data_IF_093008802707
#
_entry.id   IF_093008802707
#
_cell.length_a   1.000
_cell.length_b   1.000
_cell.length_c   1.000
_cell.angle_alpha   90.00
_cell.angle_beta   90.00
_cell.angle_gamma   90.00
#
_symmetry.space_group_name_H-M   'P 1'
#
loop_
_entity.id
_entity.type
_entity.pdbx_description
1 polymer ?
#
# COMPACT_ATOMS: atom_id res chain seq x y z
N UNK A 1 -18.97 45.50 -14.63
CA UNK A 1 -18.77 43.97 -14.46
C UNK A 1 -18.28 42.80 -15.02
N UNK A 2 -16.58 43.09 -15.74
CA UNK A 2 -16.19 42.15 -16.66
C UNK A 2 -14.48 42.00 -16.57
N UNK A 3 -13.61 42.84 -15.76
CA UNK A 3 -12.29 43.47 -15.69
C UNK A 3 -11.45 42.92 -14.77
N UNK A 4 -11.81 41.71 -14.00
CA UNK A 4 -10.68 41.41 -12.57
C UNK A 4 -10.73 39.90 -12.60
N UNK A 5 -10.76 39.15 -13.85
CA UNK A 5 -10.16 37.29 -13.90
C UNK A 5 -9.45 37.35 -14.65
N UNK A 6 -8.06 37.88 -14.94
CA UNK A 6 -6.93 37.99 -16.02
C UNK A 6 -6.04 38.14 -16.21
N UNK A 7 -5.58 38.46 -14.64
CA UNK A 7 -4.12 38.82 -14.05
C UNK A 7 -3.42 38.21 -12.86
N UNK A 8 -3.96 36.92 -12.69
CA UNK A 8 -2.85 35.73 -11.84
C UNK A 8 -2.86 34.72 -12.16
N UNK A 9 -2.65 34.07 -13.57
CA UNK A 9 -1.94 33.37 -13.97
C UNK A 9 -0.94 33.49 -15.02
N UNK A 10 0.39 34.25 -14.66
CA UNK A 10 1.30 34.88 -14.98
C UNK A 10 2.66 34.56 -13.89
N UNK A 11 3.14 33.35 -13.49
CA UNK A 11 4.58 32.89 -13.10
C UNK A 11 5.14 31.92 -12.52
N UNK A 12 5.89 31.27 -13.53
CA UNK A 12 6.76 29.99 -12.59
C UNK A 12 6.34 29.05 -13.64
N UNK A 13 6.48 28.59 -14.93
CA UNK A 13 6.78 27.50 -15.94
C UNK A 13 7.35 27.67 -16.59
N UNK A 14 8.60 27.29 -16.40
CA UNK A 14 9.92 26.82 -16.86
C UNK A 14 10.40 25.24 -16.81
N UNK A 15 10.59 24.30 -17.75
CA UNK A 15 10.21 24.51 -18.53
C UNK A 15 11.03 23.06 -19.12
N UNK A 16 10.64 21.95 -20.44
CA UNK A 16 10.98 21.28 -20.76
C UNK A 16 10.31 21.18 -22.30
N UNK A 17 11.02 21.62 -23.26
CA UNK A 17 10.82 20.94 -24.68
C UNK A 17 11.93 21.07 -25.54
N UNK A 18 12.44 20.57 -26.55
CA UNK A 18 11.64 20.23 -27.07
C UNK A 18 13.02 18.78 -28.38
N UNK A 19 12.15 18.01 -28.85
CA UNK A 19 12.74 17.12 -30.54
C UNK A 19 11.98 16.01 -30.38
N UNK A 20 11.06 15.18 -30.88
CA UNK A 20 10.65 15.36 -32.17
C UNK A 20 11.05 14.40 -32.90
N UNK A 21 10.71 13.30 -33.38
CA UNK A 21 10.32 12.22 -34.59
C UNK A 21 10.00 11.21 -34.27
N UNK A 22 8.81 11.14 -35.39
CA UNK A 22 7.25 10.13 -35.44
C UNK A 22 7.80 8.84 -36.88
N UNK A 23 6.38 8.40 -36.89
CA UNK A 23 6.76 6.94 -36.10
C UNK A 23 6.15 5.80 -37.01
N UNK A 24 6.39 4.73 -37.25
CA UNK A 24 5.82 2.97 -37.41
C UNK A 24 5.25 1.92 -36.76
N UNK A 25 4.83 1.41 -36.81
CA UNK A 25 3.90 0.45 -36.05
C UNK A 25 4.18 -0.53 -37.44
N UNK A 26 3.30 -2.18 -37.00
CA UNK A 26 3.68 -3.13 -36.08
C UNK A 26 4.47 -4.42 -36.64
N UNK A 27 4.57 -5.48 -35.61
CA UNK A 27 3.83 -6.85 -35.96
C UNK A 27 4.73 -8.15 -35.51
N UNK A 28 4.21 -8.91 -35.14
CA UNK A 28 4.85 -10.50 -35.34
C UNK A 28 5.95 -11.38 -34.14
N UNK A 29 5.20 -11.35 -33.16
CA UNK A 29 5.21 -13.13 -32.42
C UNK A 29 6.55 -13.38 -33.23
N UNK A 30 7.53 -14.20 -32.53
CA UNK A 30 7.84 -15.28 -32.85
C UNK A 30 8.93 -16.09 -31.55
N UNK A 31 8.84 -17.39 -31.49
CA UNK A 31 9.09 -17.82 -30.07
C UNK A 31 10.71 -17.97 -29.71
N UNK A 32 11.34 -19.44 -28.58
CA UNK A 32 12.67 -19.78 -28.55
C UNK A 32 13.15 -20.45 -29.21
N UNK A 33 14.52 -20.39 -29.25
CA UNK A 33 15.40 -21.73 -28.99
C UNK A 33 16.85 -21.23 -29.30
N UNK A 34 17.62 -21.65 -28.35
CA UNK A 34 18.98 -22.61 -28.54
C UNK A 34 20.39 -21.80 -29.36
N UNK A 35 21.49 -21.57 -28.84
CA UNK A 35 22.70 -22.32 -28.84
C UNK A 35 23.74 -21.84 -29.98
N UNK A 36 24.99 -21.63 -29.91
CA UNK A 36 26.17 -22.31 -31.10
C UNK A 36 26.93 -20.66 -31.54
N UNK A 37 28.23 -20.59 -30.80
CA UNK A 37 29.49 -21.07 -31.34
C UNK A 37 30.08 -20.15 -32.40
N UNK A 38 30.93 -19.12 -32.17
CA UNK A 38 32.22 -18.36 -33.20
C UNK A 38 32.83 -19.31 -34.11
N UNK A 39 32.67 -19.15 -35.30
CA UNK A 39 34.03 -18.98 -35.93
C UNK A 39 34.59 -17.78 -37.29
N UNK A 40 35.30 -17.22 -37.02
CA UNK A 40 35.64 -16.25 -38.47
C UNK A 40 36.72 -16.77 -38.94
N UNK A 41 37.08 -16.66 -40.02
CA UNK A 41 38.08 -17.53 -41.20
C UNK A 41 39.03 -16.71 -41.27
N UNK A 42 40.51 -17.16 -42.08
CA UNK A 42 41.81 -16.81 -42.25
C UNK A 42 41.80 -16.67 -43.67
N UNK A 43 42.24 -15.53 -43.97
CA UNK A 43 43.07 -15.06 -45.23
C UNK A 43 44.19 -14.58 -45.72
N UNK A 44 45.07 -14.92 -46.13
CA UNK A 44 46.52 -14.94 -46.41
C UNK A 44 47.20 -13.87 -47.13
N UNK A 45 48.20 -13.45 -47.15
CA UNK A 45 49.77 -13.01 -47.84
C UNK A 45 50.19 -11.75 -47.85
N UNK A 46 51.39 -11.79 -48.36
CA UNK A 46 52.31 -12.10 -47.41
C UNK A 46 53.88 -11.40 -47.28
N UNK A 47 54.86 -11.30 -46.65
CA UNK A 47 56.05 -10.49 -46.34
C UNK A 47 56.54 -9.64 -46.49
N UNK A 48 57.65 -8.64 -46.02
CA UNK A 48 58.65 -7.90 -46.29
C UNK A 48 59.00 -7.53 -44.51
N UNK A 49 60.36 -7.93 -44.64
CA UNK A 49 61.30 -7.72 -43.51
C UNK A 49 61.80 -6.43 -43.31
N UNK A 50 62.12 -5.53 -42.19
CA UNK A 50 62.68 -4.66 -42.12
C UNK A 50 62.95 -4.39 -40.24
N UNK A 51 64.15 -3.48 -40.09
CA UNK A 51 64.45 -4.20 -39.04
C UNK A 51 64.31 -3.48 -38.03
N UNK A 52 64.50 -4.30 -36.72
CA UNK A 52 64.45 -3.65 -35.26
C UNK A 52 64.78 -2.31 -35.26
N UNK A 53 64.31 -1.40 -34.57
CA UNK A 53 64.82 -0.49 -33.81
C UNK A 53 64.04 -0.62 -32.53
N UNK A 54 65.01 -0.62 -31.79
CA UNK A 54 64.91 -0.79 -29.94
C UNK A 54 64.55 0.37 -29.43
N UNK A 55 63.14 0.31 -28.86
CA UNK A 55 62.95 1.75 -28.06
C UNK A 55 63.37 1.32 -25.93
N UNK A 56 64.14 2.24 -25.64
CA UNK A 56 64.52 1.54 -23.91
C UNK A 56 63.11 1.07 -23.30
N UNK A 57 63.31 -0.32 -22.94
CA UNK A 57 62.29 -0.34 -21.95
C UNK A 57 62.44 0.43 -20.21
N UNK A 58 61.45 0.82 -19.91
CA UNK A 58 61.21 1.50 -19.12
C UNK A 58 61.02 0.42 -17.72
N UNK A 59 61.51 0.42 -16.93
CA UNK A 59 61.37 -0.10 -15.41
C UNK A 59 59.89 -0.59 -14.96
N UNK A 60 59.68 -1.95 -14.69
CA UNK A 60 58.39 -2.40 -14.45
C UNK A 60 58.04 -1.53 -12.73
N UNK A 61 57.49 -0.81 -12.63
CA UNK A 61 56.52 -0.16 -11.12
C UNK A 61 56.44 -1.03 -10.51
N UNK A 62 56.65 -1.59 -9.17
CA UNK A 62 56.16 -2.18 -8.54
C UNK A 62 55.18 -2.83 -7.91
N UNK A 63 54.07 -3.32 -7.50
CA UNK A 63 52.58 -3.49 -7.09
C UNK A 63 52.77 -2.80 -5.90
N UNK A 64 51.82 -1.88 -5.77
CA UNK A 64 51.30 -0.97 -4.61
C UNK A 64 50.76 -2.32 -3.89
N UNK A 65 50.80 -2.20 -2.66
CA UNK A 65 50.11 -3.03 -1.29
C UNK A 65 48.96 -3.06 -1.12
N UNK A 66 47.76 -3.52 -1.06
CA UNK A 66 46.25 -3.15 -0.65
C UNK A 66 46.22 -2.32 -0.04
N UNK A 67 45.50 -1.52 -0.10
CA UNK A 67 45.06 -0.19 1.16
C UNK A 67 44.19 -1.19 2.21
N UNK A 68 44.42 -1.05 3.84
CA UNK A 68 43.40 -1.94 4.56
C UNK A 68 42.02 -1.68 4.63
N UNK A 69 41.52 -2.19 5.03
CA UNK A 69 39.82 -2.44 5.12
C UNK A 69 39.22 -0.44 6.10
N UNK A 70 38.95 0.56 4.85
CA UNK A 70 38.42 1.16 6.07
C UNK A 70 37.31 1.11 7.09
N UNK A 71 37.57 0.48 7.73
CA UNK A 71 35.95 0.07 8.61
C UNK A 71 35.00 1.42 8.79
N UNK A 72 33.81 1.14 8.60
CA UNK A 72 32.81 2.42 8.67
C UNK A 72 32.88 2.68 9.78
N UNK A 73 33.57 3.81 10.65
CA UNK A 73 33.68 4.37 11.52
C UNK A 73 31.93 5.33 11.98
N UNK A 74 30.93 4.09 11.74
CA UNK A 74 29.68 4.71 12.34
C UNK A 74 29.63 4.09 13.69
N UNK A 75 30.36 4.30 14.50
CA UNK A 75 30.12 4.16 16.34
C UNK A 75 29.40 4.14 16.82
N UNK A 76 27.40 3.20 16.94
CA UNK A 76 26.90 3.39 17.71
C UNK A 76 27.20 3.70 19.55
N UNK A 77 27.91 4.80 19.84
CA UNK A 77 28.23 5.33 21.15
C UNK A 77 27.10 5.13 21.70
N UNK A 78 26.57 4.44 22.82
CA UNK A 78 25.58 4.04 23.73
C UNK A 78 26.24 4.48 25.03
N UNK A 79 26.22 6.10 24.90
CA UNK A 79 26.88 7.28 26.20
C UNK A 79 25.45 6.76 27.25
N UNK A 80 25.20 6.17 27.88
CA UNK A 80 24.70 6.40 29.39
C UNK A 80 25.11 7.10 30.31
N UNK A 81 25.19 8.93 30.14
CA UNK A 81 25.46 9.43 30.70
C UNK A 81 24.48 10.85 31.00
N UNK A 82 24.23 11.47 32.09
CA UNK A 82 23.37 12.54 32.78
C UNK A 82 21.59 11.95 32.70
N UNK A 83 21.39 10.96 32.41
CA UNK A 83 19.97 10.67 32.85
C UNK A 83 19.08 11.22 32.07
N UNK A 84 19.36 11.48 30.90
CA UNK A 84 18.77 11.67 29.46
C UNK A 84 18.99 10.83 28.42
N UNK A 85 18.27 10.24 27.97
CA UNK A 85 18.24 8.83 27.17
C UNK A 85 19.50 9.40 25.76
N UNK A 86 20.61 9.02 25.25
CA UNK A 86 21.69 9.37 24.46
C UNK A 86 21.16 9.47 23.05
N UNK A 87 21.11 11.06 22.38
CA UNK A 87 20.90 10.99 21.20
C UNK A 87 20.15 9.90 20.08
N UNK A 88 21.41 8.81 20.12
CA UNK A 88 21.59 7.92 19.33
C UNK A 88 20.01 6.89 19.97
N UNK A 89 19.77 6.89 21.03
CA UNK A 89 18.50 6.16 21.42
C UNK A 89 17.48 6.68 21.07
N UNK A 90 17.52 8.00 21.21
CA UNK A 90 15.49 8.88 20.86
C UNK A 90 15.76 8.97 19.19
N UNK A 91 16.66 8.64 18.77
CA UNK A 91 16.72 8.60 17.21
C UNK A 91 16.03 7.49 16.33
N UNK A 92 16.94 5.99 17.72
CA UNK A 92 16.91 4.81 17.10
C UNK A 92 14.66 4.37 17.37
N UNK A 93 14.73 4.75 18.05
CA UNK A 93 13.14 5.20 19.10
C UNK A 93 12.42 5.28 17.92
N UNK A 94 12.70 6.77 17.22
CA UNK A 94 11.99 7.51 16.64
C UNK A 94 12.02 7.15 14.94
N UNK A 95 12.89 6.49 14.90
CA UNK A 95 12.79 5.39 13.40
C UNK A 95 11.88 4.36 13.33
N UNK A 96 11.95 3.52 14.72
CA UNK A 96 11.25 2.28 15.24
C UNK A 96 9.45 3.05 14.85
N UNK A 97 9.25 4.10 15.79
CA UNK A 97 7.79 4.79 15.81
C UNK A 97 7.33 4.71 14.34
N UNK A 98 8.57 5.91 13.79
CA UNK A 98 8.19 5.94 11.97
C UNK A 98 7.72 5.02 11.03
N UNK A 99 8.18 3.34 11.58
CA UNK A 99 8.78 2.79 10.78
C UNK A 99 6.84 1.92 10.65
N UNK A 100 6.26 1.91 11.88
CA UNK A 100 5.18 1.57 12.72
C UNK A 100 3.87 2.61 12.36
N UNK A 101 4.16 3.94 11.94
CA UNK A 101 3.30 4.86 12.07
C UNK A 101 2.37 4.68 11.24
N UNK A 102 2.39 4.47 9.81
CA UNK A 102 1.68 4.11 8.50
C UNK A 102 0.74 3.07 8.39
N UNK A 103 1.10 1.97 9.23
CA UNK A 103 0.09 0.73 9.48
C UNK A 103 -0.98 1.01 10.57
N UNK A 104 -0.57 1.98 11.67
CA UNK A 104 -1.34 2.17 12.33
C UNK A 104 -2.43 3.20 12.05
N UNK A 105 -2.01 4.12 10.90
CA UNK A 105 -2.69 5.07 10.43
C UNK A 105 -3.41 4.39 9.75
N UNK A 106 -3.34 3.08 8.97
CA UNK A 106 -5.07 2.42 7.97
C UNK A 106 -5.48 2.16 9.12
N UNK A 107 -4.69 1.55 10.40
CA UNK A 107 -6.02 0.33 11.00
C UNK A 107 -6.99 1.21 11.58
N UNK A 108 -6.53 2.92 11.90
CA UNK A 108 -7.62 3.81 12.45
C UNK A 108 -8.04 4.20 11.73
N UNK A 109 -8.63 3.98 10.56
CA UNK A 109 -9.11 4.54 9.38
C UNK A 109 -10.10 3.21 9.07
N UNK A 110 -11.13 3.73 8.03
CA UNK A 110 -11.94 2.70 7.14
C UNK A 110 -10.88 1.94 5.58
N UNK A 111 -10.13 1.74 6.25
CA UNK A 111 -9.23 1.44 5.08
C UNK A 111 -9.08 -0.38 5.53
N UNK A 112 -9.00 -0.39 6.50
CA UNK A 112 -8.85 -1.81 7.36
C UNK A 112 -10.54 -2.70 6.50
N UNK A 113 -11.66 -2.36 7.13
CA UNK A 113 -13.20 -3.26 6.25
C UNK A 113 -12.92 -3.04 4.69
N UNK A 114 -12.52 -1.89 4.46
CA UNK A 114 -12.64 -1.79 2.78
C UNK A 114 -12.03 -3.31 2.24
N UNK A 115 -10.55 -2.86 2.50
CA UNK A 115 -9.67 -3.58 2.15
C UNK A 115 -10.21 -5.41 2.39
N UNK A 116 -10.86 -5.59 3.48
CA UNK A 116 -11.05 -7.04 3.53
C UNK A 116 -12.40 -7.42 2.49
N UNK A 117 -13.22 -6.63 2.71
CA UNK A 117 -14.57 -6.54 1.86
C UNK A 117 -14.06 -6.83 0.19
N UNK A 118 -13.24 -6.15 -0.37
CA UNK A 118 -13.26 -6.01 -1.67
C UNK A 118 -11.83 -7.13 -1.44
N UNK A 119 -11.08 -7.80 -0.99
CA UNK A 119 -10.06 -9.34 -0.87
C UNK A 119 -11.60 -10.51 -0.90
N UNK A 120 -12.30 -10.19 -0.06
CA UNK A 120 -13.39 -11.47 0.33
C UNK A 120 -14.14 -11.64 -1.25
N UNK A 121 -14.55 -10.14 -1.74
CA UNK A 121 -15.07 -10.44 -2.76
C UNK A 121 -14.71 -10.81 -4.17
N UNK A 122 -12.87 -10.39 -4.31
CA UNK A 122 -12.15 -11.12 -5.26
C UNK A 122 -12.10 -12.60 -5.04
N UNK A 123 -12.07 -13.09 -3.92
CA UNK A 123 -12.43 -14.77 -3.52
C UNK A 123 -13.82 -15.60 -3.95
N UNK A 124 -14.70 -14.41 -3.94
CA UNK A 124 -16.05 -15.42 -4.08
C UNK A 124 -16.40 -14.90 -5.13
N UNK A 125 -15.80 -14.47 -6.56
CA UNK A 125 -15.72 -14.81 -7.28
C UNK A 125 -14.95 -15.70 -7.98
N UNK A 126 -14.00 -16.42 -7.86
CA UNK A 126 -13.00 -17.29 -7.85
C UNK A 126 -11.70 -16.54 -8.57
N UNK A 127 -11.41 -15.16 -8.34
CA UNK A 127 -10.30 -15.16 -9.08
C UNK A 127 -9.06 -15.49 -8.55
N UNK A 128 -8.13 -16.03 -8.45
CA UNK A 128 -6.87 -16.27 -7.94
C UNK A 128 -5.63 -15.06 -8.36
N UNK A 129 -5.93 -13.97 -8.88
CA UNK A 129 -4.44 -13.52 -9.25
C UNK A 129 -4.80 -11.89 -9.81
N UNK A 130 -6.36 -11.94 -10.35
CA UNK A 130 -7.28 -10.18 -10.72
C UNK A 130 -8.33 -9.80 -10.08
N UNK A 131 -8.43 -8.77 -9.55
CA UNK A 131 -7.16 -8.00 -9.28
C UNK A 131 -6.04 -8.11 -8.53
N UNK A 132 -5.12 -8.19 -8.61
CA UNK A 132 -3.94 -7.91 -8.03
C UNK A 132 -4.14 -6.99 -6.33
N UNK A 133 -3.46 -7.96 -5.13
CA UNK A 133 -3.39 -7.20 -4.10
C UNK A 133 -3.21 -5.45 -3.92
N UNK A 134 -1.90 -5.41 -4.28
CA UNK A 134 -1.87 -3.68 -5.33
C UNK A 134 -3.29 -2.53 -5.40
N UNK A 135 -3.63 -3.52 -5.63
CA UNK A 135 -4.85 -2.49 -6.75
C UNK A 135 -5.83 -2.25 -5.94
N UNK A 136 -6.03 -3.56 -5.35
CA UNK A 136 -6.89 -3.47 -3.98
C UNK A 136 -6.86 -2.77 -3.18
N UNK A 137 -5.47 -2.70 -2.56
CA UNK A 137 -4.96 -1.60 -1.39
C UNK A 137 -4.85 -0.30 -1.97
N UNK A 138 -4.55 -0.14 -3.09
CA UNK A 138 -5.05 1.44 -3.46
C UNK A 138 -6.39 1.98 -3.90
N UNK A 139 -7.40 0.84 -4.21
CA UNK A 139 -8.78 1.37 -4.06
C UNK A 139 -9.19 1.53 -2.67
N UNK A 140 -8.84 0.47 -1.83
CA UNK A 140 -9.27 0.82 0.09
C UNK A 140 -8.57 2.38 0.15
N UNK A 141 -7.53 2.24 -0.36
CA UNK A 141 -6.72 3.53 0.19
C UNK A 141 -7.51 4.96 0.00
N UNK A 142 -8.03 5.04 -1.42
CA UNK A 142 -8.47 6.18 -2.24
C UNK A 142 -9.67 6.43 -1.23
N UNK A 143 -10.60 5.34 -1.49
CA UNK A 143 -12.15 4.81 -0.93
C UNK A 143 -11.53 5.29 0.75
N UNK A 144 -10.69 5.15 1.34
CA UNK A 144 -10.66 5.39 2.86
C UNK A 144 -10.17 6.91 2.86
N UNK A 145 -9.92 7.90 2.12
CA UNK A 145 -9.31 8.72 2.24
C UNK A 145 -10.39 9.68 1.90
N UNK A 146 -11.30 9.19 1.12
CA UNK A 146 -13.25 9.84 0.55
C UNK A 146 -13.97 10.03 1.53
N UNK A 147 -13.87 8.47 2.89
CA UNK A 147 -15.02 8.34 3.57
C UNK A 147 -14.16 9.52 4.73
N UNK A 148 -13.10 9.33 5.21
CA UNK A 148 -12.28 10.24 5.97
C UNK A 148 -11.82 11.63 5.98
N UNK A 149 -12.28 12.03 4.62
CA UNK A 149 -12.42 13.61 4.21
C UNK A 149 -13.15 14.75 5.52
N UNK A 150 -14.21 14.49 6.14
CA UNK A 150 -14.53 15.28 7.30
C UNK A 150 -13.64 15.42 8.47
N UNK A 151 -13.16 14.14 8.59
CA UNK A 151 -12.66 14.07 9.59
C UNK A 151 -11.22 14.36 10.16
N UNK A 152 -10.36 14.11 8.94
CA UNK A 152 -9.11 14.61 8.31
C UNK A 152 -9.21 16.21 8.54
N UNK A 153 -9.84 16.52 7.69
CA UNK A 153 -10.35 18.14 7.79
C UNK A 153 -10.54 18.57 9.57
N UNK A 154 -11.35 18.15 10.07
CA UNK A 154 -11.48 18.68 11.76
C UNK A 154 -10.43 18.61 12.44
N UNK A 155 -9.35 17.21 12.27
CA UNK A 155 -7.72 16.77 13.30
C UNK A 155 -6.97 18.05 12.41
N UNK A 156 -6.99 18.36 10.87
CA UNK A 156 -6.54 19.62 10.27
C UNK A 156 -6.68 21.42 10.70
N UNK A 157 -7.81 21.34 11.25
CA UNK A 157 -8.40 22.40 11.89
C UNK A 157 -8.08 22.71 13.23
N UNK A 158 -8.47 21.55 13.70
CA UNK A 158 -8.50 21.14 15.56
C UNK A 158 -7.20 21.41 16.04
N UNK A 159 -6.49 20.65 15.50
CA UNK A 159 -4.90 20.27 15.63
C UNK A 159 -3.34 20.75 15.09
N UNK A 160 -3.46 20.76 13.94
CA UNK A 160 -2.52 21.30 13.45
C UNK A 160 -2.62 22.47 12.30
N UNK A 161 -3.52 23.36 12.55
CA UNK A 161 -2.99 24.46 11.69
C UNK A 161 -3.15 25.62 13.22
N UNK A 162 -3.30 25.25 14.36
CA UNK A 162 -3.21 26.33 15.70
C UNK A 162 -1.87 25.87 15.82
N UNK A 163 -1.13 24.60 15.90
CA UNK A 163 0.22 24.31 16.04
C UNK A 163 0.97 24.75 15.18
N UNK A 164 0.41 24.55 14.06
CA UNK A 164 1.80 25.97 13.09
C UNK A 164 1.34 27.36 13.21
N UNK A 165 0.30 27.72 13.72
CA UNK A 165 0.26 29.36 13.68
C UNK A 165 0.97 29.45 15.58
N UNK A 166 1.34 28.44 16.30
CA UNK A 166 1.66 28.89 17.59
C UNK A 166 0.93 29.40 18.35
N UNK A 167 -0.06 29.12 18.17
CA UNK A 167 -1.35 29.25 18.96
C UNK A 167 -1.57 27.89 20.42
N UNK A 168 -0.97 26.90 20.16
CA UNK A 168 -1.02 25.79 21.05
C UNK A 168 -0.20 25.23 21.31
N UNK A 169 0.39 24.26 22.24
CA UNK A 169 1.82 23.79 22.39
C UNK A 169 1.61 22.32 21.76
N UNK A 170 2.23 21.26 21.40
CA UNK A 170 2.48 19.94 20.09
C UNK A 170 1.30 19.07 21.50
N UNK A 171 1.79 19.06 22.98
CA UNK A 171 0.58 18.44 23.75
C UNK A 171 -1.13 18.75 23.39
N UNK A 172 -1.18 19.86 23.71
CA UNK A 172 -2.37 20.20 23.33
C UNK A 172 -2.96 20.15 21.88
N UNK A 173 -1.90 20.41 20.94
CA UNK A 173 -2.66 20.19 19.93
C UNK A 173 -2.47 18.57 19.38
N UNK A 174 -2.08 17.79 20.04
CA UNK A 174 -2.41 16.02 19.84
C UNK A 174 -3.31 16.04 20.45
N UNK A 175 -4.08 16.78 21.56
CA UNK A 175 -4.99 15.86 22.38
C UNK A 175 -6.59 16.33 21.73
N UNK A 176 -6.17 17.37 21.18
CA UNK A 176 -7.43 18.02 20.17
C UNK A 176 -7.50 17.57 18.87
N UNK A 177 -6.28 17.07 18.30
CA UNK A 177 -6.72 16.76 16.64
C UNK A 177 -6.95 15.37 17.05
N UNK A 178 -6.54 14.59 18.09
CA UNK A 178 -7.15 13.08 18.28
C UNK A 178 -8.79 13.33 18.41
N UNK A 179 -9.25 14.20 19.14
CA UNK A 179 -10.62 14.40 19.42
C UNK A 179 -11.35 13.71 18.01
N UNK A 180 -11.24 14.24 16.75
CA UNK A 180 -12.28 14.00 15.74
C UNK A 180 -12.22 12.53 15.25
N UNK A 181 -11.26 11.86 15.30
CA UNK A 181 -10.70 10.72 15.02
C UNK A 181 -11.36 9.66 16.07
N UNK A 182 -11.03 9.99 17.79
CA UNK A 182 -12.05 8.94 18.72
C UNK A 182 -13.07 9.12 18.45
N UNK A 183 -14.10 10.18 18.21
CA UNK A 183 -15.41 10.37 17.86
C UNK A 183 -15.52 9.18 16.53
N UNK A 184 -15.10 9.11 15.39
CA UNK A 184 -14.99 8.73 14.75
C UNK A 184 -15.13 7.08 14.78
N UNK A 185 -14.08 6.74 15.75
CA UNK A 185 -13.85 5.14 15.93
C UNK A 185 -14.76 4.83 16.79
N UNK A 186 -15.12 5.73 18.02
CA UNK A 186 -16.14 5.30 18.58
C UNK A 186 -17.59 5.27 18.16
N UNK A 187 -17.97 5.96 16.67
CA UNK A 187 -19.38 5.71 16.56
C UNK A 187 -19.41 4.55 15.66
N UNK A 188 -18.42 3.73 15.10
CA UNK A 188 -18.65 3.01 14.50
C UNK A 188 -17.70 1.75 15.20
N UNK A 189 -17.50 1.83 16.14
CA UNK A 189 -17.11 0.80 17.40
C UNK A 189 -19.00 -0.22 17.90
N UNK A 190 -18.50 -1.10 17.69
CA UNK A 190 -19.71 -1.64 18.52
C UNK A 190 -19.61 -1.75 19.91
N UNK A 191 -20.55 -2.01 20.86
CA UNK A 191 -20.19 -1.58 22.32
C UNK A 191 -19.73 -2.90 22.78
N UNK A 192 -20.45 -4.21 22.31
CA UNK A 192 -19.94 -5.29 22.65
C UNK A 192 -18.59 -5.81 22.71
N UNK A 193 -18.00 -5.00 21.74
CA UNK A 193 -16.23 -5.34 21.34
C UNK A 193 -15.87 -4.50 22.24
N UNK A 194 -16.32 -3.14 22.84
CA UNK A 194 -16.13 -2.04 23.57
C UNK A 194 -15.94 -2.52 24.72
N UNK A 195 -17.07 -3.13 24.60
CA UNK A 195 -16.73 -4.10 26.66
C UNK A 195 -16.01 -5.11 26.78
N UNK A 196 -15.83 -6.04 25.89
CA UNK A 196 -14.83 -6.67 26.01
C UNK A 196 -13.14 -5.97 26.55
N UNK A 197 -13.06 -5.30 25.45
CA UNK A 197 -11.78 -5.32 25.52
C UNK A 197 -11.17 -3.95 26.85
N UNK A 198 -12.39 -3.15 27.60
CA UNK A 198 -12.49 -2.81 29.01
C UNK A 198 -12.38 -3.55 29.87
N UNK A 199 -13.36 -4.93 29.83
CA UNK A 199 -12.89 -5.81 31.07
C UNK A 199 -11.68 -6.67 30.45
N UNK A 200 -11.41 -7.17 29.55
CA UNK A 200 -10.03 -7.63 29.17
C UNK A 200 -8.74 -6.76 29.56
N UNK A 201 -9.03 -5.60 29.93
CA UNK A 201 -7.77 -4.48 29.99
C UNK A 201 -7.81 -4.27 31.98
N UNK A 202 -8.86 -4.96 32.85
CA UNK A 202 -9.18 -4.79 34.40
C UNK A 202 -9.41 -3.32 34.34
N UNK A 203 -10.34 -2.65 33.55
CA UNK A 203 -10.46 -1.20 34.00
C UNK A 203 -12.05 -1.04 34.42
N UNK A 204 -12.12 0.01 35.44
CA UNK A 204 -13.30 0.35 35.53
C UNK A 204 -14.59 0.72 34.08
N UNK A 205 -15.34 0.31 34.61
CA UNK A 205 -16.13 0.66 33.13
C UNK A 205 -16.06 1.93 33.02
N UNK A 206 -16.05 2.85 31.56
CA UNK A 206 -16.45 4.27 31.56
C UNK A 206 -17.96 4.35 31.38
N UNK A 207 -17.81 5.59 32.50
CA UNK A 207 -19.14 5.74 32.13
C UNK A 207 -19.76 6.89 31.16
N UNK A 208 -18.99 7.72 30.09
CA UNK A 208 -19.16 8.28 29.31
C UNK A 208 -18.25 7.84 27.84
N UNK A 209 -18.69 7.68 27.05
CA UNK A 209 -18.13 7.02 25.77
C UNK A 209 -16.94 7.97 25.58
N UNK A 210 -16.70 9.08 26.17
CA UNK A 210 -15.52 10.14 25.91
C UNK A 210 -14.40 9.73 26.72
N UNK A 211 -14.37 8.52 27.75
CA UNK A 211 -13.44 8.91 29.17
C UNK A 211 -12.66 7.25 28.18
N UNK A 212 -12.87 7.08 27.18
CA UNK A 212 -12.38 5.20 26.89
C UNK A 212 -11.36 5.76 26.18
N UNK A 213 -10.20 5.57 27.01
CA UNK A 213 -8.46 5.48 26.40
C UNK A 213 -8.38 5.06 25.04
N UNK A 214 -7.76 5.72 23.74
CA UNK A 214 -7.58 5.10 22.47
C UNK A 214 -6.53 3.52 22.68
N UNK A 215 -5.79 3.12 24.13
CA UNK A 215 -5.48 2.33 24.48
C UNK A 215 -6.63 0.86 24.35
N UNK A 216 -7.97 1.37 24.58
CA UNK A 216 -8.79 0.32 24.43
C UNK A 216 -9.99 0.38 23.24
N UNK A 217 -10.06 1.92 23.09
CA UNK A 217 -11.13 2.19 21.64
C UNK A 217 -9.64 1.74 20.19
N UNK A 218 -8.78 1.50 19.79
CA UNK A 218 -8.00 1.14 18.50
C UNK A 218 -8.51 -0.53 18.52
N UNK A 219 -7.90 -0.89 19.56
CA UNK A 219 -8.11 -2.59 19.08
C UNK A 219 -9.76 -3.41 19.27
N UNK A 220 -10.51 -2.57 20.10
CA UNK A 220 -11.98 -2.97 19.71
C UNK A 220 -12.84 -2.58 18.61
N UNK A 221 -12.08 -0.85 17.98
CA UNK A 221 -12.38 -0.56 16.63
C UNK A 221 -11.98 -1.77 15.22
N UNK A 222 -10.88 -1.92 15.36
CA UNK A 222 -10.26 -3.02 14.61
C UNK A 222 -11.06 -4.26 14.27
N UNK A 223 -11.69 -4.62 15.45
CA UNK A 223 -12.15 -5.70 15.91
C UNK A 223 -13.40 -5.80 15.42
N UNK A 224 -14.22 -4.49 15.40
CA UNK A 224 -15.30 -4.21 14.99
C UNK A 224 -15.91 -4.24 13.26
N UNK A 225 -14.70 -3.68 12.82
CA UNK A 225 -14.43 -2.85 11.31
C UNK A 225 -14.18 -4.45 10.73
N UNK A 226 -13.57 -5.54 11.82
CA UNK A 226 -13.12 -7.31 10.49
C UNK A 226 -14.55 -7.71 10.96
N UNK A 227 -15.27 -7.76 11.59
CA UNK A 227 -16.57 -8.28 11.81
C UNK A 227 -17.50 -7.43 10.80
N UNK A 228 -17.41 -6.51 10.83
CA UNK A 228 -18.41 -5.50 9.63
C UNK A 228 -17.83 -6.64 8.47
N UNK A 229 -16.89 -6.50 8.12
CA UNK A 229 -16.54 -6.74 7.32
C UNK A 229 -16.77 -8.09 6.67
N UNK A 230 -16.02 -9.33 7.48
CA UNK A 230 -16.72 -10.35 7.37
C UNK A 230 -18.55 -10.51 7.14
N UNK A 231 -18.95 -9.60 7.90
CA UNK A 231 -20.63 -9.80 7.71
C UNK A 231 -21.02 -9.22 5.83
N UNK A 232 -20.27 -8.46 5.99
CA UNK A 232 -20.71 -7.71 4.21
C UNK A 232 -20.03 -8.91 3.39
N UNK A 233 -18.91 -9.42 3.55
CA UNK A 233 -17.86 -10.03 2.46
C UNK A 233 -18.98 -11.58 2.59
N UNK A 234 -19.55 -12.06 3.40
CA UNK A 234 -20.53 -13.21 3.46
C UNK A 234 -21.66 -12.70 3.07
N UNK A 235 -22.02 -11.74 2.96
CA UNK A 235 -23.96 -11.18 2.05
C UNK A 235 -22.92 -11.63 0.30
N UNK A 236 -22.28 -10.65 0.36
CA UNK A 236 -21.19 -11.06 -1.00
C UNK A 236 -21.09 -12.52 -1.53
N UNK A 237 -20.79 -12.93 -0.72
CA UNK A 237 -20.37 -14.49 -1.17
C UNK A 237 -21.24 -15.24 -1.27
N UNK A 238 -22.93 -15.04 -0.60
CA UNK A 238 -23.95 -15.96 -0.68
C UNK A 238 -24.55 -16.31 -2.16
N UNK A 239 -24.58 -15.34 -3.50
CA UNK A 239 -24.81 -15.23 -4.48
C UNK A 239 -23.87 -16.29 -5.17
N UNK A 240 -22.37 -16.04 -5.34
CA UNK A 240 -21.79 -16.86 -5.96
C UNK A 240 -21.51 -18.35 -5.61
N UNK A 241 -22.02 -18.40 -4.35
CA UNK A 241 -22.11 -19.74 -4.10
C UNK A 241 -23.07 -20.83 -4.42
N UNK A 242 -24.32 -20.10 -4.25
CA UNK A 242 -25.51 -20.54 -5.01
C UNK A 242 -25.04 -21.06 -6.55
N UNK A 243 -24.11 -20.02 -6.78
CA UNK A 243 -23.94 -20.41 -8.62
C UNK A 243 -22.95 -21.42 -8.26
N UNK A 244 -21.94 -21.95 -7.75
CA UNK A 244 -20.60 -22.98 -7.38
C UNK A 244 -21.82 -24.37 -7.34
N UNK A 245 -22.92 -24.39 -5.97
CA UNK A 245 -23.20 -25.68 -6.07
C UNK A 245 -24.44 -25.95 -6.93
N UNK A 246 -24.87 -24.99 -8.03
CA UNK A 246 -25.49 -25.13 -8.72
C UNK A 246 -25.48 -25.95 -9.92
N UNK A 247 -23.91 -25.33 -10.46
CA UNK A 247 -22.92 -25.42 -11.78
C UNK A 247 -22.59 -27.34 -11.03
N UNK A 248 -21.84 -27.23 -9.78
CA UNK A 248 -21.27 -28.62 -9.15
C UNK A 248 -22.09 -29.87 -9.36
N UNK A 249 -23.46 -29.56 -9.04
CA UNK A 249 -24.89 -30.57 -8.94
C UNK A 249 -25.00 -31.12 -10.37
N UNK A 250 -24.86 -29.97 -11.08
CA UNK A 250 -25.14 -29.93 -12.79
C UNK A 250 -24.15 -31.42 -13.56
N UNK A 251 -22.86 -30.69 -13.13
CA UNK A 251 -21.50 -31.44 -13.79
C UNK A 251 -21.72 -32.91 -13.41
N UNK A 252 -21.85 -33.01 -11.77
CA UNK A 252 -21.73 -34.25 -11.55
C UNK A 252 -23.41 -35.31 -12.12
N UNK A 253 -24.55 -34.15 -12.49
CA UNK A 253 -24.98 -35.53 -13.40
C UNK A 253 -24.82 -35.39 -14.61
N UNK A 254 -24.17 -35.20 -15.09
CA UNK A 254 -23.56 -35.13 -16.68
C UNK A 254 -22.38 -36.37 -16.36
N UNK A 255 -21.94 -36.36 -14.96
CA UNK A 255 -20.50 -38.00 -14.90
C UNK A 255 -19.35 -37.35 -14.76
N UNK A 256 -19.17 -36.05 -14.72
CA UNK A 256 -18.13 -35.32 -14.98
C UNK A 256 -17.34 -35.13 -13.82
N UNK A 257 -16.82 -36.16 -12.56
CA UNK A 257 -16.10 -35.66 -11.62
C UNK A 257 -14.89 -35.52 -11.33
N UNK A 258 -14.15 -35.36 -12.69
CA UNK A 258 -12.94 -34.89 -12.58
C UNK A 258 -12.35 -33.17 -12.76
N UNK A 259 -13.70 -32.43 -13.23
CA UNK A 259 -13.22 -31.49 -13.79
C UNK A 259 -13.80 -30.77 -12.42
N UNK A 260 -13.07 -29.39 -11.79
CA UNK A 260 -13.13 -28.90 -10.68
C UNK A 260 -14.31 -27.91 -10.88
N UNK A 261 -15.36 -27.88 -10.22
CA UNK A 261 -16.63 -27.23 -10.96
C UNK A 261 -16.37 -25.85 -10.95
N UNK A 262 -15.72 -24.79 -9.87
CA UNK A 262 -15.22 -23.86 -9.67
C UNK A 262 -14.68 -23.24 -10.89
N UNK A 263 -14.08 -23.79 -11.91
CA UNK A 263 -13.52 -24.16 -13.09
C UNK A 263 -14.68 -23.38 -14.15
N UNK A 264 -15.42 -24.03 -14.11
CA UNK A 264 -16.89 -24.07 -14.87
C UNK A 264 -17.95 -22.98 -14.78
N UNK A 265 -18.42 -22.71 -13.40
CA UNK A 265 -18.71 -21.50 -12.75
C UNK A 265 -18.24 -20.23 -12.55
N UNK A 266 -16.97 -19.96 -12.81
CA UNK A 266 -15.98 -18.94 -12.98
C UNK A 266 -16.45 -18.09 -13.93
N UNK A 267 -16.80 -18.19 -14.96
CA UNK A 267 -17.33 -17.49 -16.32
C UNK A 267 -18.80 -17.00 -15.98
N UNK A 268 -19.96 -17.52 -15.24
CA UNK A 268 -20.96 -17.40 -14.97
C UNK A 268 -21.06 -16.27 -14.10
N UNK A 269 -20.26 -16.29 -13.04
CA UNK A 269 -19.87 -15.67 -11.74
C UNK A 269 -19.63 -14.08 -12.31
N UNK A 270 -18.84 -14.14 -13.08
CA UNK A 270 -18.28 -13.12 -13.81
C UNK A 270 -19.25 -12.49 -14.06
N UNK A 271 -19.29 -13.18 -15.16
CA UNK A 271 -21.06 -12.55 -15.95
C UNK A 271 -22.19 -11.35 -15.04
N UNK A 272 -22.52 -12.30 -14.04
CA UNK A 272 -23.50 -12.22 -13.40
C UNK A 272 -22.90 -10.56 -12.72
N UNK A 273 -21.52 -10.89 -12.15
CA UNK A 273 -21.20 -9.59 -11.43
C UNK A 273 -20.90 -8.44 -12.14
N UNK A 274 -20.82 -8.70 -13.37
CA UNK A 274 -20.73 -7.05 -14.29
C UNK A 274 -21.94 -7.26 -14.64
N UNK A 275 -22.80 -7.78 -15.04
CA UNK A 275 -24.64 -7.40 -15.42
C UNK A 275 -24.64 -6.86 -14.34
N UNK A 276 -24.64 -6.57 -13.14
CA UNK A 276 -25.13 -6.45 -11.82
C UNK A 276 -24.44 -4.62 -11.31
N UNK A 277 -23.40 -4.52 -12.25
CA UNK A 277 -22.36 -3.52 -11.95
C UNK A 277 -21.49 -3.82 -10.29
N UNK A 278 -21.57 -4.96 -10.37
CA UNK A 278 -20.90 -5.96 -8.83
C UNK A 278 -19.91 -5.05 -7.99
N UNK A 279 -18.88 -4.15 -8.90
CA UNK A 279 -18.31 -3.35 -8.57
C UNK A 279 -18.84 -2.00 -8.05
N UNK A 280 -19.81 -1.61 -8.34
CA UNK A 280 -20.47 -0.43 -8.40
C UNK A 280 -21.45 -0.34 -6.80
N UNK A 281 -21.89 -2.07 -6.61
CA UNK A 281 -22.55 -1.89 -5.67
C UNK A 281 -21.76 -2.28 -4.47
N UNK A 282 -20.61 -3.08 -4.59
CA UNK A 282 -20.33 -3.45 -3.55
C UNK A 282 -19.64 -2.21 -2.47
N UNK A 283 -19.48 -0.96 -4.09
CA UNK A 283 -18.84 0.09 -3.29
C UNK A 283 -19.63 1.38 -2.70
N UNK A 284 -20.83 1.18 -3.31
CA UNK A 284 -21.92 2.00 -2.74
C UNK A 284 -22.57 1.75 -1.40
N UNK A 285 -22.45 -0.56 -0.72
CA UNK A 285 -22.75 -0.76 0.62
C UNK A 285 -21.79 -0.12 1.17
N UNK A 286 -20.53 -0.50 0.90
CA UNK A 286 -18.89 0.27 1.56
C UNK A 286 -19.20 1.83 2.30
N UNK A 287 -19.47 2.65 1.21
CA UNK A 287 -19.74 3.96 1.62
C UNK A 287 -20.97 4.31 2.61
N UNK A 288 -21.75 3.69 2.18
CA UNK A 288 -23.54 3.72 2.99
C UNK A 288 -23.13 2.57 4.33
N UNK A 289 -21.99 2.17 4.81
CA UNK A 289 -22.15 1.35 5.97
C UNK A 289 -21.11 2.50 6.74
N UNK A 290 -20.98 3.82 6.01
CA UNK A 290 -20.32 4.82 7.04
C UNK A 290 -20.63 5.86 7.40
N UNK A 291 -21.97 5.97 7.10
CA UNK A 291 -23.18 6.96 7.44
C UNK A 291 -24.36 6.87 7.88
#
# INVERSE_FOLDING_TARGET
>A
MKHRIRSILATAGIGVALLLGTPAAPAAAAPATASAALAVPVAHSPLAVSPLAFSPVTAPVPPQPPAPPTEPQGTVSVNVGNGKPSQSIVILIALTVLSVAPALMLLCTSFTKIFVVLSITRNALGLTTVPPNQVLAGLALFLSLFIMGPVMSDMNRDGVQPYLKGEKTQSVAFTDGVKPLREFMLNHTRKDELALFTKVANRPMPKNRDDVPLSTIVPAFALSELRAAFIIGFVIYIPFLVIDMIVAASLMSLGMMMLPPVTVSLPFKMLLFVLVNGWGLVITALVASYH
#
